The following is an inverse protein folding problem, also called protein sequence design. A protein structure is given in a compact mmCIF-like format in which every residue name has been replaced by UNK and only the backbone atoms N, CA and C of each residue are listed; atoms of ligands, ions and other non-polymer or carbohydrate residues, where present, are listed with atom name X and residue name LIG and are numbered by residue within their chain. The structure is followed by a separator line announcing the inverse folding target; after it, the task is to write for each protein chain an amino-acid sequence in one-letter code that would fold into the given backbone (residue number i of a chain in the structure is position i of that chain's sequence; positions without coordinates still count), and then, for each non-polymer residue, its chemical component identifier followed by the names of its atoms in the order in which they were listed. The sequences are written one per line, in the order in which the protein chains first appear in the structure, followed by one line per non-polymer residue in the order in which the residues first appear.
data_IF_218053609954
#
_entry.id   IF_218053609954
#
_cell.length_a   1.000
_cell.length_b   1.000
_cell.length_c   1.000
_cell.angle_alpha   90.00
_cell.angle_beta   90.00
_cell.angle_gamma   90.00
#
_symmetry.space_group_name_H-M   'P 1'
#
loop_
_entity.id
_entity.type
_entity.pdbx_description
1 polymer ?
#
# COMPACT_ATOMS: atom_id res chain seq x y z
N UNK A 1 -6.66 -7.35 9.06
CA UNK A 1 -6.40 -7.35 7.87
C UNK A 1 -4.65 -7.27 7.73
N UNK A 2 -4.32 -7.92 6.68
CA UNK A 2 -2.64 -8.18 6.45
C UNK A 2 -2.46 -6.96 5.78
N UNK A 3 -1.43 -6.21 6.44
CA UNK A 3 -0.71 -5.09 5.41
C UNK A 3 0.48 -5.04 5.27
N UNK A 4 1.19 -3.90 4.43
CA UNK A 4 2.41 -4.14 3.77
C UNK A 4 3.49 -3.12 5.08
N UNK A 5 4.25 -3.66 4.75
CA UNK A 5 5.99 -2.83 5.34
C UNK A 5 5.94 -2.47 4.59
N UNK A 6 7.35 -0.97 5.00
CA UNK A 6 8.35 -0.62 4.09
C UNK A 6 8.96 -0.99 3.54
N UNK A 7 9.49 -2.05 3.98
CA UNK A 7 10.75 -3.32 3.23
C UNK A 7 9.54 -3.98 2.26
N UNK A 8 8.49 -4.05 2.26
CA UNK A 8 7.58 -4.83 1.04
C UNK A 8 7.60 -3.97 0.38
N UNK A 9 6.82 -2.62 0.42
CA UNK A 9 7.32 -1.53 -0.83
C UNK A 9 8.20 -1.09 -1.00
N UNK A 10 9.40 -1.31 -0.80
CA UNK A 10 10.52 -0.78 -1.42
C UNK A 10 10.66 -1.97 -2.50
N UNK A 11 10.40 -3.18 -2.14
CA UNK A 11 10.99 -4.18 -2.87
C UNK A 11 10.18 -4.13 -4.02
N UNK A 12 8.47 -3.99 -3.82
CA UNK A 12 7.93 -4.15 -4.66
C UNK A 12 7.91 -2.67 -5.62
N UNK A 13 8.23 -1.24 -5.55
CA UNK A 13 8.70 -0.75 -5.97
C UNK A 13 10.67 -1.12 -6.80
N UNK A 14 11.30 -1.09 -6.57
CA UNK A 14 12.40 -1.89 -6.79
C UNK A 14 12.16 -3.01 -8.39
N UNK A 15 11.47 -3.66 -7.97
CA UNK A 15 10.62 -4.99 -8.90
C UNK A 15 10.13 -4.00 -10.31
N UNK A 16 9.58 -3.32 -10.03
CA UNK A 16 8.20 -2.75 -10.67
C UNK A 16 9.44 -1.72 -11.85
N UNK A 17 10.63 -0.50 -11.15
CA UNK A 17 11.65 -0.16 -11.99
C UNK A 17 12.21 -1.09 -12.77
N UNK A 18 12.84 -2.39 -12.36
CA UNK A 18 13.20 -3.35 -13.07
C UNK A 18 12.63 -4.04 -14.16
N UNK A 19 11.33 -4.05 -14.26
CA UNK A 19 10.31 -4.67 -15.29
C UNK A 19 9.99 -3.12 -16.28
N UNK A 20 9.54 -2.16 -16.04
CA UNK A 20 8.64 -0.84 -16.46
C UNK A 20 9.86 0.31 -16.79
N UNK A 21 11.28 0.46 -16.25
CA UNK A 21 12.08 1.22 -16.40
C UNK A 21 11.72 2.19 -15.38
N UNK A 22 12.44 3.38 -15.34
CA UNK A 22 12.63 4.39 -14.38
C UNK A 22 13.85 4.73 -13.23
N UNK A 23 13.81 5.68 -12.24
CA UNK A 23 14.97 5.60 -11.79
C UNK A 23 14.15 4.78 -10.46
N UNK A 24 15.38 4.07 -10.12
CA UNK A 24 15.13 3.27 -8.59
C UNK A 24 15.80 4.18 -7.23
N UNK A 25 14.87 4.23 -6.26
CA UNK A 25 15.81 5.10 -5.21
C UNK A 25 14.34 5.57 -4.16
N UNK A 26 14.98 5.54 -2.79
CA UNK A 26 13.87 5.72 -1.55
C UNK A 26 14.32 6.87 -1.20
N UNK A 27 13.74 7.94 -1.67
CA UNK A 27 13.96 9.47 -1.54
C UNK A 27 13.43 10.25 0.18
N UNK A 28 12.14 9.81 0.59
CA UNK A 28 12.02 10.05 1.41
C UNK A 28 11.59 9.13 2.46
N UNK A 29 12.12 7.98 3.49
CA UNK A 29 11.86 7.46 4.54
C UNK A 29 10.51 7.58 5.45
N UNK A 30 10.24 8.84 5.87
CA UNK A 30 9.42 9.09 6.86
C UNK A 30 8.24 9.21 6.03
N UNK A 31 8.55 9.71 4.91
CA UNK A 31 7.05 10.12 3.81
C UNK A 31 6.63 8.40 3.70
N UNK A 32 7.24 7.60 3.49
CA UNK A 32 6.86 6.04 2.76
C UNK A 32 6.51 5.59 4.33
N UNK A 33 6.73 5.84 5.44
CA UNK A 33 6.33 4.78 6.73
C UNK A 33 4.99 5.67 6.96
N UNK A 34 4.79 7.21 6.57
CA UNK A 34 3.52 7.98 7.25
C UNK A 34 2.41 7.33 5.66
N UNK A 35 2.73 6.98 4.87
CA UNK A 35 1.56 6.32 3.89
C UNK A 35 0.89 5.36 4.08
N UNK A 36 1.89 4.32 4.97
CA UNK A 36 1.90 2.96 5.62
C UNK A 36 0.66 3.55 6.50
N UNK A 37 1.25 4.10 7.37
CA UNK A 37 0.81 4.33 8.65
C UNK A 37 -0.92 4.78 8.52
N UNK A 38 -0.78 5.87 7.75
CA UNK A 38 -2.36 6.90 7.89
C UNK A 38 -3.39 5.83 7.89
N UNK A 39 -3.57 4.90 6.92
CA UNK A 39 -4.72 3.89 6.44
C UNK A 39 -5.46 3.04 7.68
N UNK A 40 -4.03 3.23 8.99
CA UNK A 40 -4.36 2.68 10.15
C UNK A 40 -4.81 3.50 11.18
N UNK A 41 -4.69 4.74 11.33
CA UNK A 41 -4.90 5.69 12.09
C UNK A 41 -6.27 5.42 12.90
N UNK A 42 -6.92 5.82 14.31
CA UNK A 42 -7.95 6.07 14.72
C UNK A 42 -7.59 7.19 15.61
N UNK A 43 -8.76 7.52 16.17
CA UNK A 43 -9.11 8.91 16.53
C UNK A 43 -10.40 8.61 17.91
N UNK A 44 -10.34 8.79 19.33
CA UNK A 44 -11.10 8.88 20.18
C UNK A 44 -11.59 7.38 20.31
N UNK A 45 -11.05 6.01 19.74
CA UNK A 45 -11.22 4.87 19.67
C UNK A 45 -11.84 4.03 18.18
N UNK A 46 -12.39 5.08 17.16
CA UNK A 46 -12.57 4.88 15.96
C UNK A 46 -11.53 5.27 14.89
N UNK A 47 -11.63 3.63 14.20
CA UNK A 47 -11.12 3.89 12.82
C UNK A 47 -11.28 5.22 11.93
N UNK A 48 -10.13 5.76 11.40
CA UNK A 48 -10.59 7.06 10.45
C UNK A 48 -10.56 6.41 9.08
N UNK A 49 -10.34 5.17 8.97
CA UNK A 49 -11.04 4.40 7.23
C UNK A 49 -11.28 3.29 8.20
N UNK A 50 -12.34 2.91 8.48
CA UNK A 50 -13.05 2.00 9.32
C UNK A 50 -13.50 0.51 7.72
N UNK A 51 -13.35 1.11 7.08
CA UNK A 51 -13.76 -0.46 6.17
C UNK A 51 -12.36 -1.15 5.17
N UNK A 52 -12.12 -2.10 4.99
CA UNK A 52 -10.88 -2.63 4.21
C UNK A 52 -10.47 -1.55 2.82
N UNK A 53 -11.76 -1.64 2.02
CA UNK A 53 -11.97 -0.76 0.86
C UNK A 53 -11.28 0.95 1.12
N UNK A 54 -11.72 1.24 2.32
CA UNK A 54 -11.20 2.99 2.60
C UNK A 54 -9.69 2.48 2.93
N UNK A 55 -9.46 2.14 3.88
CA UNK A 55 -7.49 1.72 4.08
C UNK A 55 -7.10 1.21 2.77
N UNK A 56 -7.53 0.48 1.86
CA UNK A 56 -6.90 0.30 0.90
C UNK A 56 -6.55 1.44 -0.17
N UNK A 57 -7.63 2.19 -0.10
CA UNK A 57 -7.54 3.20 -1.25
C UNK A 57 -6.82 4.53 -0.87
N UNK A 58 -6.74 4.80 0.70
CA UNK A 58 -5.97 5.51 1.40
C UNK A 58 -4.45 5.30 1.12
N UNK A 59 -4.19 3.80 1.52
CA UNK A 59 -2.69 3.73 0.98
C UNK A 59 -2.50 4.08 -0.14
N UNK A 60 -3.03 3.67 -1.19
CA UNK A 60 -2.79 4.03 -2.84
C UNK A 60 -2.67 5.63 -2.87
N UNK A 61 -3.23 6.11 -2.37
CA UNK A 61 -3.29 7.66 -2.58
C UNK A 61 -2.23 8.43 -2.27
N UNK A 62 -1.70 7.69 -0.79
CA UNK A 62 -0.49 8.36 0.34
C UNK A 62 0.58 7.66 -0.57
N UNK A 63 0.64 6.39 -1.26
CA UNK A 63 2.08 6.18 -2.10
C UNK A 63 2.37 7.04 -3.42
N UNK A 64 1.24 7.57 -4.03
CA UNK A 64 1.29 8.07 -5.23
C UNK A 64 1.69 9.86 -4.83
N UNK A 65 1.56 9.96 -3.48
CA UNK A 65 1.16 11.71 -3.78
C UNK A 65 1.90 11.78 -2.52
N UNK A 66 2.74 11.17 -1.61
CA UNK A 66 3.88 11.45 -0.76
C UNK A 66 5.26 11.95 -1.42
N UNK A 67 5.30 11.20 -2.53
CA UNK A 67 6.86 11.29 -3.70
C UNK A 67 7.48 10.82 -2.36
N UNK A 68 7.69 9.68 -2.25
CA UNK A 68 8.61 8.65 -1.44
C UNK A 68 10.02 8.29 -1.77
N UNK A 69 9.20 8.23 -3.67
CA UNK A 69 10.37 7.30 -4.54
C UNK A 69 11.04 8.51 -5.45
N UNK A 70 12.13 8.23 -5.58
CA UNK A 70 12.73 9.01 -6.84
C UNK A 70 11.86 9.14 -7.84
N UNK A 71 11.38 8.37 -8.44
CA UNK A 71 10.42 7.39 -9.63
C UNK A 71 9.72 6.66 -9.21
N UNK A 72 8.61 6.78 -9.90
CA UNK A 72 7.14 5.40 -9.84
C UNK A 72 6.43 5.76 -8.84
N UNK A 73 6.29 6.61 -8.58
CA UNK A 73 5.04 6.71 -7.41
C UNK A 73 3.63 6.59 -7.26
N UNK A 74 3.48 7.06 -8.55
CA UNK A 74 2.18 6.66 -9.01
C UNK A 74 1.93 5.21 -9.21
N UNK A 75 2.90 4.36 -9.80
CA UNK A 75 2.88 3.25 -10.31
C UNK A 75 2.92 2.20 -8.74
N UNK A 76 3.53 2.68 -8.14
CA UNK A 76 3.92 1.70 -7.00
C UNK A 76 2.38 1.95 -5.84
N UNK A 77 1.57 2.77 -6.23
CA UNK A 77 0.02 3.46 -5.54
C UNK A 77 -0.28 2.47 -6.07
N UNK A 78 -0.55 2.08 -7.04
CA UNK A 78 -1.36 1.10 -8.23
C UNK A 78 -1.32 -0.20 -8.05
N UNK A 79 -0.22 -0.17 -7.72
CA UNK A 79 0.22 -2.05 -7.69
C UNK A 79 0.10 -1.87 -6.18
N UNK A 80 0.68 -1.34 -5.01
CA UNK A 80 -0.15 -1.60 -3.89
C UNK A 80 -1.76 -2.34 -3.42
N UNK A 81 -2.41 -0.95 -4.38
CA UNK A 81 -3.86 -1.09 -4.25
C UNK A 81 -4.40 -2.43 -4.71
N UNK A 82 -3.91 -2.73 -5.94
CA UNK A 82 -4.32 -3.85 -6.51
C UNK A 82 -3.85 -5.32 -6.13
N UNK A 83 -2.44 -5.34 -5.27
CA UNK A 83 -2.28 -6.46 -4.53
C UNK A 83 -3.37 -6.34 -3.20
N UNK A 84 -3.31 -5.55 -2.49
CA UNK A 84 -4.35 -5.49 -1.36
C UNK A 84 -5.76 -5.93 -1.69
N UNK A 85 -5.86 -5.64 -2.64
CA UNK A 85 -7.71 -6.17 -3.21
C UNK A 85 -7.30 -7.41 -3.45
N UNK A 86 -6.66 -8.10 -4.35
CA UNK A 86 -6.63 -9.09 -4.48
C UNK A 86 -5.92 -10.04 -3.13
N UNK A 87 -5.35 -9.62 -2.61
CA UNK A 87 -5.28 -10.75 -1.13
C UNK A 87 -6.50 -10.55 -0.37
N UNK A 88 -7.20 -9.70 -0.41
CA UNK A 88 -8.60 -9.38 0.55
C UNK A 88 -9.85 -10.45 -0.43
N UNK A 89 -9.72 -10.19 -1.40
CA UNK A 89 -10.75 -11.44 -2.32
C UNK A 89 -9.97 -12.68 -2.09
N UNK A 90 -9.14 -13.28 -2.15
CA UNK A 90 -8.82 -14.16 -1.87
C UNK A 90 -8.79 -15.09 -0.62
N UNK A 91 -8.46 -14.01 0.27
CA UNK A 91 -8.52 -14.86 1.81
C UNK A 91 -10.26 -14.72 2.10
N UNK A 92 -11.48 -13.67 1.33
CA UNK A 92 -12.83 -14.11 1.26
C UNK A 92 -13.33 -15.76 0.47
N UNK A 93 -12.69 -15.71 -0.05
CA UNK A 93 -12.71 -16.73 -0.82
C UNK A 93 -12.97 -17.95 -0.13
N UNK A 94 -11.13 -18.06 0.56
CA UNK A 94 -10.80 -19.09 1.26
C UNK A 94 -11.83 -19.20 2.72
N UNK A 95 -12.34 -18.07 3.38
CA UNK A 95 -13.08 -18.26 3.90
C UNK A 95 -14.61 -18.78 3.65
N UNK A 96 -14.70 -18.08 3.13
CA UNK A 96 -16.27 -19.12 2.45
C UNK A 96 -15.87 -20.44 1.89
N UNK A 97 -14.90 -20.97 1.48
CA UNK A 97 -15.22 -22.50 1.39
C UNK A 97 -14.43 -23.43 2.61
N UNK A 98 -14.22 -22.57 3.12
CA UNK A 98 -13.98 -23.33 5.06
C UNK A 98 -15.48 -23.42 5.86
N UNK A 99 -15.70 -22.46 5.53
CA UNK A 99 -17.32 -21.91 6.72
C UNK A 99 -18.35 -21.88 5.96
#
# INVERSE_FOLDING_TARGET
MIWVTAEDVVAIHSRIIQVSGGIDGLRDRAGLEAAIAAPLQSFGGEDLFPTDIEKIARIGFGLASNHAFIDGNKRIGAMVTQLLLTFRKELERIIAEVF
#
